data_IF_153106021822
#
_entry.id   IF_153106021822
#
_cell.length_a   1.000
_cell.length_b   1.000
_cell.length_c   1.000
_cell.angle_alpha   90.00
_cell.angle_beta   90.00
_cell.angle_gamma   90.00
#
_symmetry.space_group_name_H-M   'P 1'
#
loop_
_entity.id
_entity.type
_entity.pdbx_description
1 polymer ?
#
# COMPACT_ATOMS: atom_id res chain seq x y z
N UNK A 1 -9.30 -24.64 10.59
CA UNK A 1 -8.80 -23.62 10.52
C UNK A 1 -7.44 -23.40 9.70
N UNK A 2 -6.76 -24.10 9.70
CA UNK A 2 -5.30 -24.65 8.68
C UNK A 2 -5.65 -24.51 7.29
N UNK A 3 -7.39 -24.86 6.98
CA UNK A 3 -7.74 -24.76 5.37
C UNK A 3 -7.89 -23.81 5.05
N UNK A 4 -8.73 -22.28 6.24
CA UNK A 4 -8.65 -21.20 5.74
C UNK A 4 -7.49 -20.29 5.44
N UNK A 5 -6.51 -20.85 6.38
CA UNK A 5 -5.11 -19.66 6.52
C UNK A 5 -4.77 -20.06 4.76
N UNK A 6 -4.70 -21.36 4.23
CA UNK A 6 -4.48 -21.95 3.11
C UNK A 6 -5.63 -21.57 1.61
N UNK A 7 -6.18 -20.79 2.04
CA UNK A 7 -7.28 -20.17 1.22
C UNK A 7 -8.01 -21.49 0.47
N UNK A 8 -8.22 -22.18 1.11
CA UNK A 8 -9.12 -23.84 0.47
C UNK A 8 -10.23 -23.69 1.23
N UNK A 9 -10.85 -23.06 0.87
CA UNK A 9 -11.91 -22.24 1.27
C UNK A 9 -13.21 -23.43 0.94
N UNK A 10 -13.36 -24.42 0.06
CA UNK A 10 -14.51 -25.69 -0.19
C UNK A 10 -13.56 -26.57 0.60
N UNK A 11 -12.59 -26.94 1.00
CA UNK A 11 -12.08 -28.11 1.91
C UNK A 11 -12.52 -28.05 3.19
N UNK A 12 -12.14 -26.51 3.72
CA UNK A 12 -12.42 -26.35 4.90
C UNK A 12 -14.15 -26.18 5.33
N UNK A 13 -15.11 -25.71 4.33
CA UNK A 13 -16.21 -25.56 4.72
C UNK A 13 -16.59 -27.34 4.66
N UNK A 14 -16.52 -28.08 3.76
CA UNK A 14 -17.07 -29.35 3.68
C UNK A 14 -16.37 -30.43 5.59
N UNK A 15 -15.37 -29.81 5.80
CA UNK A 15 -14.85 -30.34 7.01
C UNK A 15 -15.67 -30.01 8.31
N UNK A 16 -15.81 -28.58 8.33
CA UNK A 16 -16.63 -28.13 8.95
C UNK A 16 -18.25 -28.40 9.45
N UNK A 17 -18.40 -28.68 7.78
CA UNK A 17 -19.89 -29.48 7.42
C UNK A 17 -19.91 -30.82 8.49
N UNK A 18 -19.46 -31.21 8.20
CA UNK A 18 -18.57 -33.35 8.68
C UNK A 18 -18.91 -32.72 10.10
N UNK A 19 -18.30 -31.90 10.04
CA UNK A 19 -17.74 -32.17 12.59
C UNK A 19 -19.21 -31.42 12.80
N UNK A 20 -20.00 -30.88 11.94
CA UNK A 20 -21.31 -30.34 12.25
C UNK A 20 -22.26 -31.74 12.13
N UNK A 21 -22.44 -32.55 11.21
CA UNK A 21 -22.75 -33.82 10.97
C UNK A 21 -22.85 -34.57 12.18
N UNK A 22 -21.64 -34.56 12.85
CA UNK A 22 -20.85 -35.56 13.56
C UNK A 22 -21.53 -34.83 15.41
N UNK A 23 -21.18 -33.79 15.28
CA UNK A 23 -21.94 -33.25 16.77
C UNK A 23 -22.34 -31.40 15.75
N UNK A 24 -23.79 -31.73 16.22
CA UNK A 24 -24.52 -30.58 15.42
C UNK A 24 -24.03 -29.39 16.45
N UNK A 25 -24.16 -29.46 17.70
CA UNK A 25 -23.41 -28.24 18.84
C UNK A 25 -22.07 -27.89 18.86
N UNK A 26 -21.45 -28.19 17.67
CA UNK A 26 -19.48 -28.10 17.61
C UNK A 26 -19.78 -26.51 17.22
N UNK A 27 -19.54 -25.83 18.38
CA UNK A 27 -19.59 -24.33 18.27
C UNK A 27 -18.12 -23.54 17.39
N UNK A 28 -17.39 -24.40 17.64
CA UNK A 28 -16.23 -24.07 16.47
C UNK A 28 -16.23 -24.26 15.30
N UNK A 29 -17.14 -25.29 14.64
CA UNK A 29 -17.72 -25.82 13.58
C UNK A 29 -18.44 -24.56 12.83
N UNK A 30 -19.54 -24.01 13.53
CA UNK A 30 -19.94 -23.16 12.99
C UNK A 30 -19.76 -21.61 12.57
N UNK A 31 -18.67 -21.74 13.45
CA UNK A 31 -17.89 -20.24 13.60
C UNK A 31 -16.55 -20.34 12.24
N UNK A 32 -16.36 -21.74 12.13
CA UNK A 32 -15.52 -22.28 10.74
C UNK A 32 -16.56 -21.83 9.48
N UNK A 33 -17.39 -22.19 9.71
CA UNK A 33 -18.10 -21.83 8.76
C UNK A 33 -18.82 -20.28 8.19
N UNK A 34 -19.00 -19.67 9.08
CA UNK A 34 -19.22 -18.22 9.22
C UNK A 34 -17.52 -17.38 8.76
N UNK A 35 -16.57 -17.72 8.85
CA UNK A 35 -15.12 -17.73 8.33
C UNK A 35 -15.29 -17.70 7.18
N UNK A 36 -15.53 -19.09 6.44
CA UNK A 36 -15.40 -19.83 5.36
C UNK A 36 -16.53 -18.75 4.38
N UNK A 37 -17.74 -18.19 4.65
CA UNK A 37 -18.90 -17.44 4.30
C UNK A 37 -18.18 -16.10 3.74
N UNK A 38 -17.38 -15.50 5.01
CA UNK A 38 -17.14 -14.09 5.00
C UNK A 38 -15.81 -14.18 4.08
N UNK A 39 -14.64 -15.11 3.82
CA UNK A 39 -14.05 -15.20 2.63
C UNK A 39 -14.48 -15.15 0.98
N UNK A 40 -16.01 -15.66 1.38
CA UNK A 40 -16.87 -15.76 -0.05
C UNK A 40 -17.82 -14.58 0.24
N UNK A 41 -17.23 -12.88 0.64
CA UNK A 41 -17.90 -12.16 0.65
C UNK A 41 -19.82 -12.14 1.50
N UNK A 42 -19.77 -13.38 1.69
CA UNK A 42 -21.37 -13.76 1.89
C UNK A 42 -20.96 -13.30 3.41
N UNK A 43 -21.45 -12.09 3.84
CA UNK A 43 -21.03 -11.49 4.84
C UNK A 43 -22.30 -11.34 6.26
N UNK A 44 -23.53 -11.30 5.32
CA UNK A 44 -24.84 -11.33 6.00
C UNK A 44 -24.90 -13.22 6.95
N UNK A 45 -24.62 -14.14 6.03
CA UNK A 45 -24.72 -15.51 6.15
C UNK A 45 -23.59 -15.93 6.86
N UNK A 46 -22.43 -14.85 7.04
CA UNK A 46 -21.05 -15.11 7.72
C UNK A 46 -21.68 -15.07 8.95
N UNK A 47 -22.35 -13.79 9.42
CA UNK A 47 -22.56 -13.48 10.76
C UNK A 47 -23.71 -14.08 11.31
N UNK A 48 -24.53 -14.90 10.42
CA UNK A 48 -25.80 -15.91 10.92
C UNK A 48 -25.36 -17.13 11.60
N UNK A 49 -24.36 -17.31 11.06
CA UNK A 49 -23.27 -18.76 11.35
C UNK A 49 -22.12 -18.22 12.50
N UNK A 50 -21.86 -16.73 12.78
CA UNK A 50 -21.17 -16.83 14.02
C UNK A 50 -22.04 -16.57 15.08
N UNK A 51 -23.41 -16.47 14.98
CA UNK A 51 -24.90 -15.69 16.20
C UNK A 51 -24.96 -17.64 16.83
N UNK A 52 -25.17 -18.70 15.42
CA UNK A 52 -25.21 -20.25 15.77
C UNK A 52 -24.64 -20.68 16.63
N UNK A 53 -22.92 -20.28 16.35
CA UNK A 53 -21.89 -21.27 17.39
C UNK A 53 -21.45 -20.30 18.43
N UNK A 54 -22.14 -19.22 18.75
CA UNK A 54 -21.83 -18.18 20.12
C UNK A 54 -22.95 -19.07 20.58
N UNK A 55 -24.35 -19.71 20.13
CA UNK A 55 -25.85 -19.95 20.88
C UNK A 55 -25.50 -21.67 21.15
N UNK A 56 -23.72 -22.33 20.49
CA UNK A 56 -23.36 -23.42 21.48
C UNK A 56 -22.57 -23.08 22.03
N UNK A 57 -22.09 -22.44 22.34
CA UNK A 57 -20.53 -21.97 23.19
C UNK A 57 -20.78 -22.22 24.39
N UNK A 58 -20.33 -23.48 24.72
CA UNK A 58 -20.23 -23.81 26.43
C UNK A 58 -19.00 -22.67 27.24
N UNK A 59 -17.88 -23.00 26.67
CA UNK A 59 -16.43 -23.16 27.20
C UNK A 59 -15.60 -21.54 26.59
N UNK A 60 -15.00 -21.22 27.70
CA UNK A 60 -14.27 -19.94 27.29
C UNK A 60 -13.75 -20.03 25.97
N UNK A 61 -12.84 -20.90 25.69
CA UNK A 61 -12.35 -21.46 24.69
C UNK A 61 -12.77 -21.19 23.06
N UNK A 62 -13.80 -21.40 23.52
CA UNK A 62 -15.46 -21.16 22.21
C UNK A 62 -15.29 -19.75 22.18
N UNK A 63 -16.04 -19.19 23.29
CA UNK A 63 -16.25 -17.96 22.99
C UNK A 63 -15.11 -17.00 22.98
N UNK A 64 -13.76 -17.05 23.17
CA UNK A 64 -12.85 -16.22 22.57
C UNK A 64 -12.40 -16.75 21.14
N UNK A 65 -13.06 -17.84 20.65
CA UNK A 65 -12.70 -17.90 19.46
C UNK A 65 -13.94 -16.85 18.38
N UNK A 66 -14.90 -17.50 18.87
CA UNK A 66 -16.04 -16.77 18.34
C UNK A 66 -15.85 -15.16 18.35
N UNK A 67 -15.46 -14.45 19.29
CA UNK A 67 -15.45 -12.67 19.47
C UNK A 67 -14.44 -12.26 18.11
N UNK A 68 -13.43 -13.02 18.26
CA UNK A 68 -12.11 -12.80 17.23
C UNK A 68 -13.18 -13.29 16.10
N UNK A 69 -13.47 -14.59 15.75
CA UNK A 69 -14.22 -14.60 14.35
C UNK A 69 -15.37 -13.43 14.53
N UNK A 70 -15.86 -12.81 15.27
CA UNK A 70 -16.45 -11.79 14.51
C UNK A 70 -15.48 -10.21 14.05
N UNK A 71 -14.52 -10.04 14.64
CA UNK A 71 -13.80 -9.07 14.86
C UNK A 71 -13.21 -9.43 13.07
N UNK A 72 -12.78 -10.86 12.91
CA UNK A 72 -12.71 -11.02 11.36
C UNK A 72 -13.29 -10.74 10.15
N UNK A 73 -14.67 -11.38 10.73
CA UNK A 73 -15.45 -11.02 9.43
C UNK A 73 -16.05 -9.26 9.29
N UNK A 74 -15.68 -8.36 10.15
CA UNK A 74 -15.92 -7.18 10.38
C UNK A 74 -14.80 -6.44 9.72
N UNK A 75 -13.80 -7.18 9.95
CA UNK A 75 -12.55 -6.45 8.99
C UNK A 75 -12.77 -7.16 7.37
N UNK A 76 -12.90 -7.94 6.95
CA UNK A 76 -12.92 -8.81 5.95
C UNK A 76 -14.51 -7.76 5.07
N UNK A 77 -15.06 -7.51 5.77
CA UNK A 77 -16.43 -6.96 5.21
C UNK A 77 -15.70 -5.54 4.69
N UNK A 78 -15.31 -4.88 5.83
CA UNK A 78 -14.37 -3.11 5.48
C UNK A 78 -13.68 -3.56 4.25
N UNK A 79 -12.47 -4.60 4.43
CA UNK A 79 -11.43 -4.81 3.56
C UNK A 79 -11.77 -5.03 2.04
N UNK A 80 -13.11 -5.49 1.87
CA UNK A 80 -13.65 -5.48 0.27
C UNK A 80 -14.08 -3.95 -0.13
N UNK A 81 -13.81 -2.82 0.77
CA UNK A 81 -14.35 -2.12 0.83
C UNK A 81 -13.41 -1.13 0.25
N UNK A 82 -12.64 -1.33 0.43
CA UNK A 82 -11.22 -0.22 0.84
C UNK A 82 -10.14 -0.18 -0.24
N UNK A 83 -10.85 -1.80 -1.65
CA UNK A 83 -9.37 -1.45 -2.31
C UNK A 83 -9.84 -0.46 -3.61
N UNK A 84 -8.27 0.26 -3.40
CA UNK A 84 -8.01 1.78 -4.45
C UNK A 84 -8.79 1.28 -6.07
N UNK A 85 -9.83 2.17 -6.06
CA UNK A 85 -11.37 2.16 -7.31
C UNK A 85 -11.71 2.23 -6.55
N UNK A 86 -12.47 1.58 -5.65
CA UNK A 86 -14.20 1.47 -5.19
C UNK A 86 -14.10 2.26 -4.13
N UNK A 87 -15.60 2.90 -4.59
CA UNK A 87 -16.44 3.89 -3.86
C UNK A 87 -17.37 3.40 -3.02
N UNK A 88 -16.63 3.30 -1.35
CA UNK A 88 -17.28 3.20 -0.63
C UNK A 88 -17.64 4.10 0.29
N UNK A 89 -19.28 4.03 0.98
CA UNK A 89 -19.72 4.66 1.98
C UNK A 89 -18.82 5.19 3.33
N UNK A 90 -18.29 6.03 3.14
CA UNK A 90 -17.53 6.59 4.43
C UNK A 90 -17.91 6.27 5.70
N UNK A 91 -19.40 6.37 5.67
CA UNK A 91 -19.67 6.50 6.92
C UNK A 91 -20.33 5.83 8.39
N UNK A 92 -20.52 4.69 7.91
CA UNK A 92 -20.27 3.81 8.95
C UNK A 92 -18.80 3.39 9.69
N UNK A 93 -18.55 4.24 10.61
CA UNK A 93 -17.52 3.42 11.84
C UNK A 93 -17.73 2.55 12.81
N UNK A 94 -18.78 2.10 12.47
CA UNK A 94 -20.06 0.83 13.35
C UNK A 94 -18.80 0.01 13.64
N UNK A 95 -18.24 -0.98 12.25
CA UNK A 95 -17.31 -1.95 12.45
C UNK A 95 -16.23 -1.93 13.32
N UNK A 96 -15.84 -0.77 13.07
CA UNK A 96 -14.33 -0.76 14.09
C UNK A 96 -14.70 -0.46 15.25
N UNK A 97 -15.90 -0.15 15.60
CA UNK A 97 -16.44 0.18 17.43
C UNK A 97 -16.78 -1.35 17.74
N UNK A 98 -17.92 -2.06 16.64
CA UNK A 98 -18.24 -3.48 17.32
C UNK A 98 -16.93 -4.68 17.20
N UNK A 99 -15.83 -4.40 16.58
CA UNK A 99 -15.04 -5.18 16.93
C UNK A 99 -13.84 -4.43 17.56
N UNK A 100 -14.25 -3.49 18.14
CA UNK A 100 -13.91 -2.98 19.77
C UNK A 100 -14.02 -3.54 20.69
N UNK A 101 -15.58 -3.84 20.64
CA UNK A 101 -16.09 -4.43 21.77
C UNK A 101 -15.89 -5.76 21.76
N UNK A 102 -16.10 -6.53 20.28
CA UNK A 102 -15.79 -7.57 21.01
C UNK A 102 -13.93 -8.14 20.94
N UNK A 103 -13.15 -7.40 21.29
CA UNK A 103 -11.96 -7.59 21.39
C UNK A 103 -11.88 -6.73 22.88
N UNK A 104 -12.34 -6.12 23.18
CA UNK A 104 -12.89 -6.05 24.97
C UNK A 104 -13.38 -7.49 25.86
N UNK A 105 -14.74 -7.86 25.14
CA UNK A 105 -15.53 -9.16 25.58
C UNK A 105 -14.03 -10.50 25.70
N UNK A 106 -13.46 -10.42 24.46
CA UNK A 106 -11.80 -11.07 24.27
C UNK A 106 -10.99 -11.31 25.55
N UNK A 107 -10.69 -10.24 25.68
CA UNK A 107 -9.43 -9.88 26.53
C UNK A 107 -9.80 -9.85 28.02
N UNK A 108 -11.36 -10.34 28.78
CA UNK A 108 -11.80 -10.23 29.77
C UNK A 108 -11.69 -11.25 29.57
N UNK A 109 -12.03 -12.35 29.14
CA UNK A 109 -12.25 -13.83 29.03
C UNK A 109 -10.71 -13.75 29.56
N UNK A 110 -9.44 -13.83 28.52
CA UNK A 110 -8.27 -13.88 28.57
C UNK A 110 -7.37 -12.97 28.17
N UNK A 111 -7.26 -12.26 29.29
CA UNK A 111 -5.59 -11.01 28.59
C UNK A 111 -4.85 -10.91 27.82
N UNK A 112 -4.33 -12.44 27.73
CA UNK A 112 -3.65 -12.97 27.47
C UNK A 112 -3.47 -13.83 26.15
N UNK A 113 -4.66 -13.35 25.21
CA UNK A 113 -5.27 -14.45 24.20
C UNK A 113 -4.44 -13.32 22.95
N UNK A 114 -3.42 -14.34 22.40
CA UNK A 114 -3.00 -13.65 21.13
C UNK A 114 -3.92 -13.29 19.74
N UNK A 115 -4.53 -14.31 19.63
CA UNK A 115 -5.20 -14.10 18.34
C UNK A 115 -6.10 -12.88 18.87
N UNK A 116 -6.56 -12.22 19.64
CA UNK A 116 -7.39 -11.57 19.81
C UNK A 116 -7.01 -10.22 19.43
N UNK A 117 -5.18 -9.54 19.93
CA UNK A 117 -4.80 -8.56 19.66
C UNK A 117 -4.28 -8.47 18.27
N UNK A 118 -3.94 -10.22 17.44
CA UNK A 118 -3.30 -9.96 16.31
C UNK A 118 -4.39 -9.66 15.28
N UNK A 119 -5.15 -10.07 15.70
CA UNK A 119 -6.55 -10.15 14.54
C UNK A 119 -7.48 -8.41 14.70
N UNK A 120 -7.45 -7.72 15.73
CA UNK A 120 -7.38 -6.63 16.03
C UNK A 120 -6.41 -5.60 15.35
N UNK A 121 -5.30 -6.04 15.80
CA UNK A 121 -4.02 -5.19 14.91
C UNK A 121 -4.57 -4.97 13.52
N UNK A 122 -5.06 -6.29 12.74
CA UNK A 122 -5.37 -5.94 11.27
C UNK A 122 -6.83 -4.82 11.10
N UNK A 123 -7.76 -5.52 11.98
CA UNK A 123 -8.60 -4.65 12.28
C UNK A 123 -8.35 -3.21 11.92
N UNK A 124 -7.66 -2.10 12.82
CA UNK A 124 -6.71 -1.07 12.83
C UNK A 124 -5.78 -1.20 11.73
N UNK A 125 -5.23 -2.01 11.39
CA UNK A 125 -4.52 -1.98 9.86
C UNK A 125 -5.82 -1.56 8.86
N UNK A 126 -6.70 -2.05 8.62
CA UNK A 126 -7.72 -1.94 7.45
C UNK A 126 -8.69 -0.87 7.89
N UNK A 127 -8.80 -0.01 9.04
CA UNK A 127 -8.68 0.98 9.21
C UNK A 127 -8.14 2.79 9.08
N UNK A 128 -6.90 2.17 8.74
CA UNK A 128 -5.11 3.06 8.22
C UNK A 128 -4.56 3.53 9.48
N UNK A 129 -5.33 2.95 10.78
CA UNK A 129 -4.66 3.33 11.94
C UNK A 129 -3.67 3.03 12.30
N UNK A 130 -2.49 3.06 11.84
CA UNK A 130 -1.11 2.58 11.63
C UNK A 130 -1.02 2.64 12.86
N UNK A 131 -0.80 3.83 14.19
CA UNK A 131 -0.22 4.12 15.20
C UNK A 131 -1.26 2.34 16.32
N UNK A 132 -2.75 2.37 16.19
CA UNK A 132 -3.20 1.56 16.96
C UNK A 132 -2.75 -0.28 16.59
N UNK A 133 -2.67 -0.18 15.44
CA UNK A 133 -2.45 -1.51 14.57
C UNK A 133 -0.93 -1.71 15.27
N UNK A 134 -0.05 -1.16 15.51
CA UNK A 134 1.50 -1.10 15.61
C UNK A 134 1.01 -2.07 17.18
N UNK A 135 0.81 -0.72 18.24
CA UNK A 135 0.61 -1.52 19.66
C UNK A 135 0.11 -2.78 19.41
N UNK A 136 -1.65 -3.36 18.78
CA UNK A 136 -1.78 -4.28 18.78
C UNK A 136 -0.57 -5.50 18.40
N UNK A 137 -0.08 -5.46 17.41
CA UNK A 137 0.98 -6.39 17.12
C UNK A 137 2.10 -6.52 17.73
N UNK A 138 2.72 -5.31 18.49
CA UNK A 138 3.49 -5.82 19.53
C UNK A 138 3.27 -5.78 20.73
N UNK A 139 1.83 -6.30 21.07
CA UNK A 139 1.33 -6.97 22.30
C UNK A 139 1.26 -8.30 22.04
N UNK A 140 1.22 -8.64 20.55
CA UNK A 140 1.48 -10.33 20.46
C UNK A 140 2.59 -10.63 20.71
N UNK A 141 3.65 -10.21 20.34
CA UNK A 141 5.01 -10.18 20.36
C UNK A 141 5.53 -10.28 21.86
N UNK A 142 4.89 -9.46 22.58
CA UNK A 142 5.01 -10.00 24.19
C UNK A 142 4.22 -11.07 24.66
N UNK A 143 3.56 -11.26 24.30
CA UNK A 143 3.25 -11.95 24.57
C UNK A 143 3.63 -13.96 24.63
N UNK A 144 4.21 -13.81 23.09
CA UNK A 144 5.21 -15.11 22.52
C UNK A 144 4.58 -16.08 23.00
N UNK A 145 2.84 -16.04 22.22
CA UNK A 145 2.44 -17.55 22.05
C UNK A 145 2.16 -17.46 20.64
N UNK A 146 0.72 -17.60 19.84
CA UNK A 146 0.46 -17.75 18.56
C UNK A 146 0.37 -16.72 17.83
N UNK A 147 0.30 -16.63 16.25
CA UNK A 147 1.36 -15.63 15.47
C UNK A 147 2.43 -14.88 15.74
N UNK A 148 3.21 -14.71 16.25
CA UNK A 148 4.47 -14.43 16.52
C UNK A 148 4.98 -13.75 15.52
N UNK A 149 5.46 -14.78 14.14
CA UNK A 149 5.91 -14.05 13.17
C UNK A 149 4.99 -13.51 12.24
N UNK A 150 3.63 -13.98 12.07
CA UNK A 150 3.11 -12.80 11.11
C UNK A 150 2.77 -11.49 11.91
N UNK A 151 2.75 -11.19 13.27
CA UNK A 151 2.53 -9.96 14.37
C UNK A 151 3.85 -9.47 13.73
N UNK A 152 5.14 -10.39 13.75
CA UNK A 152 6.36 -9.19 13.43
C UNK A 152 6.40 -8.44 12.23
N UNK A 153 5.90 -9.40 11.30
CA UNK A 153 5.88 -8.81 9.74
C UNK A 153 4.91 -8.03 9.59
N UNK A 154 4.25 -7.55 10.08
CA UNK A 154 2.89 -6.35 10.33
C UNK A 154 4.08 -5.44 11.49
N UNK A 155 4.30 -5.39 12.47
CA UNK A 155 4.90 -4.29 13.43
C UNK A 155 5.85 -3.82 12.39
N UNK A 156 7.07 -4.41 12.43
CA UNK A 156 7.72 -3.79 11.28
C UNK A 156 7.58 -3.49 10.17
N UNK A 157 6.14 -3.42 9.31
CA UNK A 157 5.46 -2.50 8.54
C UNK A 157 5.15 -1.39 9.22
N UNK A 158 3.95 -1.75 10.42
CA UNK A 158 3.71 -0.19 10.46
C UNK A 158 4.70 0.70 11.09
N UNK A 159 5.78 0.11 11.72
CA UNK A 159 7.28 1.18 11.86
C UNK A 159 7.30 2.04 10.73
N UNK A 160 7.92 1.29 9.49
CA UNK A 160 8.04 1.30 8.30
C UNK A 160 6.72 2.83 7.96
N UNK A 161 5.90 2.45 7.81
CA UNK A 161 4.79 2.94 8.02
C UNK A 161 4.81 4.75 8.32
N UNK A 162 4.68 4.80 9.87
CA UNK A 162 5.02 5.28 10.58
C UNK A 162 6.07 6.14 10.29
N UNK A 163 7.34 5.50 10.41
CA UNK A 163 8.65 6.36 9.72
C UNK A 163 8.21 7.30 8.60
N UNK A 164 7.48 7.01 6.90
CA UNK A 164 7.22 7.14 6.34
C UNK A 164 6.66 8.56 6.60
N UNK A 165 5.53 8.49 7.76
CA UNK A 165 4.75 10.13 7.77
C UNK A 165 3.77 10.49 6.80
N UNK A 166 3.17 9.32 6.24
CA UNK A 166 1.94 9.45 4.68
C UNK A 166 1.09 11.00 5.26
N UNK A 167 0.78 12.08 4.73
CA UNK A 167 0.35 12.90 4.95
C UNK A 167 -0.99 13.16 4.46
N UNK A 168 -1.43 11.94 3.57
CA UNK A 168 -2.38 12.05 2.83
C UNK A 168 -3.32 11.06 3.12
N UNK A 169 -4.79 10.51 2.68
CA UNK A 169 -5.74 9.53 2.71
C UNK A 169 -4.49 7.99 1.96
N UNK A 170 -4.47 8.85 0.08
CA UNK A 170 -4.48 7.94 -0.63
C UNK A 170 -2.68 7.50 -0.15
N UNK A 171 -1.57 8.40 0.08
CA UNK A 171 -0.67 8.07 0.37
C UNK A 171 -0.66 6.29 1.75
N UNK A 172 -1.55 7.13 2.65
CA UNK A 172 -1.95 6.07 3.46
C UNK A 172 -2.11 4.80 2.94
N UNK A 173 -3.19 4.52 1.91
CA UNK A 173 -3.54 3.43 1.29
C UNK A 173 -2.63 2.63 0.78
N UNK A 174 -1.86 3.58 -0.04
CA UNK A 174 -0.71 3.10 -0.69
C UNK A 174 0.73 2.76 -0.28
N UNK A 175 0.63 3.27 1.52
CA UNK A 175 1.49 2.49 2.00
C UNK A 175 1.61 0.86 2.37
N UNK A 176 0.34 0.59 2.14
CA UNK A 176 -0.33 -1.09 2.38
C UNK A 176 0.36 -1.66 0.93
N UNK A 177 0.75 -1.40 -0.09
CA UNK A 177 0.42 -1.95 -1.45
C UNK A 177 1.46 -2.48 -1.63
N UNK A 178 1.62 -3.67 -2.47
CA UNK A 178 3.00 -4.67 -2.26
C UNK A 178 3.91 -4.18 -3.88
N UNK A 179 3.23 -3.55 -4.38
CA UNK A 179 3.66 -3.11 -5.90
C UNK A 179 2.64 -1.85 -6.25
N UNK A 180 3.51 -1.13 -6.41
CA UNK A 180 3.03 0.41 -6.44
C UNK A 180 2.79 0.57 -8.30
N UNK A 181 1.60 1.09 -8.83
CA UNK A 181 1.03 1.08 -10.46
C UNK A 181 1.86 2.42 -10.77
N UNK A 182 1.53 3.11 -11.88
CA UNK A 182 1.83 4.05 -12.46
C UNK A 182 1.38 5.22 -11.85
N UNK A 183 -0.04 5.11 -11.87
CA UNK A 183 -1.26 6.10 -10.76
C UNK A 183 -0.68 6.48 -9.73
N UNK A 184 -0.24 5.02 -8.88
CA UNK A 184 -0.06 5.14 -7.48
C UNK A 184 1.63 6.58 -7.38
N UNK A 185 2.50 5.92 -8.10
CA UNK A 185 3.23 6.57 -8.42
C UNK A 185 2.98 8.42 -8.73
N UNK A 186 2.08 8.21 -9.38
CA UNK A 186 1.44 9.74 -10.25
C UNK A 186 1.01 10.51 -8.38
N UNK A 187 0.28 9.87 -7.96
CA UNK A 187 -0.40 10.60 -6.72
C UNK A 187 0.44 10.71 -5.73
N UNK A 188 1.14 9.73 -5.42
CA UNK A 188 2.72 9.90 -4.48
C UNK A 188 3.23 11.30 -4.58
N UNK A 189 3.65 11.21 -5.53
CA UNK A 189 4.24 12.66 -6.05
C UNK A 189 3.68 14.05 -5.95
N UNK A 190 2.17 13.70 -6.47
CA UNK A 190 1.00 14.89 -6.06
C UNK A 190 0.90 15.20 -4.79
N UNK A 191 0.45 14.19 -4.43
CA UNK A 191 -0.21 14.43 -2.44
C UNK A 191 1.17 14.38 -1.81
N UNK A 192 1.93 13.80 -1.69
CA UNK A 192 3.37 13.46 -0.90
C UNK A 192 4.53 14.09 -0.78
N UNK A 193 4.74 14.62 -2.00
CA UNK A 193 6.27 15.24 -2.72
C UNK A 193 5.70 16.70 -2.85
N UNK A 194 4.23 17.11 -3.45
CA UNK A 194 3.76 18.15 -3.69
C UNK A 194 4.57 18.92 -4.92
N UNK A 195 5.05 18.12 -5.86
CA UNK A 195 5.94 18.65 -6.69
C UNK A 195 5.38 19.68 -7.79
N UNK A 196 4.48 20.08 -7.86
CA UNK A 196 3.38 21.10 -8.30
C UNK A 196 3.91 22.27 -7.81
N UNK A 197 4.05 22.49 -6.06
CA UNK A 197 4.41 23.51 -5.78
C UNK A 197 6.02 23.62 -5.69
N UNK A 198 6.73 22.57 -5.69
CA UNK A 198 8.07 22.12 -6.17
C UNK A 198 8.50 23.33 -6.88
N UNK A 199 8.01 22.88 -7.74
CA UNK A 199 8.39 23.33 -9.21
C UNK A 199 7.77 24.81 -9.83
N UNK A 200 6.80 25.56 -8.83
CA UNK A 200 6.88 26.77 -9.06
C UNK A 200 7.71 27.73 -7.99
N UNK A 201 8.50 26.49 -6.87
CA UNK A 201 8.84 27.53 -6.50
C UNK A 201 10.42 27.65 -6.95
N UNK A 202 10.67 26.86 -7.33
CA UNK A 202 12.25 26.82 -8.74
C UNK A 202 12.22 27.06 -9.71
N UNK A 203 11.29 27.15 -10.39
CA UNK A 203 11.42 27.13 -11.52
C UNK A 203 11.90 29.32 -11.55
N UNK A 204 13.01 29.23 -12.25
CA UNK A 204 13.38 30.94 -12.37
C UNK A 204 11.87 31.54 -12.97
N UNK A 205 11.43 32.58 -13.19
CA UNK A 205 10.92 33.34 -13.85
C UNK A 205 11.66 33.88 -15.31
N UNK A 206 12.41 33.42 -15.83
CA UNK A 206 12.90 33.48 -16.83
C UNK A 206 11.73 34.06 -17.67
N UNK A 207 11.57 35.14 -17.95
CA UNK A 207 10.89 36.10 -18.91
C UNK A 207 11.41 35.40 -20.01
N UNK A 208 11.51 34.58 -21.48
CA UNK A 208 12.10 34.65 -22.87
C UNK A 208 11.57 36.41 -23.28
N UNK A 209 12.46 36.75 -23.25
CA UNK A 209 12.60 38.20 -24.37
C UNK A 209 13.28 37.88 -25.57
N UNK A 210 13.37 36.61 -25.64
CA UNK A 210 13.77 36.29 -27.14
C UNK A 210 13.02 36.21 -28.04
N UNK A 211 12.88 37.25 -29.07
CA UNK A 211 11.96 37.23 -30.39
C UNK A 211 11.31 36.13 -30.48
N UNK A 212 10.08 36.14 -30.47
CA UNK A 212 9.44 34.68 -30.88
C UNK A 212 8.61 35.04 -32.44
N UNK A 213 8.92 33.98 -33.62
CA UNK A 213 8.23 34.52 -34.52
C UNK A 213 6.86 34.19 -34.32
N UNK A 214 5.50 35.26 -34.58
CA UNK A 214 4.48 35.24 -34.44
C UNK A 214 3.67 33.97 -34.62
N UNK A 215 3.82 33.41 -36.13
CA UNK A 215 3.49 32.00 -36.80
C UNK A 215 3.62 30.93 -35.87
N UNK A 216 4.76 30.79 -35.08
CA UNK A 216 5.28 29.76 -33.78
C UNK A 216 4.90 30.21 -32.93
N UNK A 217 4.13 30.82 -32.31
CA UNK A 217 3.49 31.73 -31.16
C UNK A 217 2.42 31.60 -31.47
N UNK A 218 1.30 31.46 -32.48
CA UNK A 218 0.11 31.85 -32.62
C UNK A 218 -0.50 30.02 -32.66
N UNK A 219 0.74 29.08 -32.52
CA UNK A 219 0.22 27.57 -32.44
C UNK A 219 0.10 27.50 -31.21
N UNK A 220 -1.32 27.87 -30.16
CA UNK A 220 -1.69 27.65 -29.10
C UNK A 220 -1.26 26.10 -28.83
N UNK A 221 -0.34 25.81 -27.89
CA UNK A 221 -0.32 24.42 -27.28
C UNK A 221 -1.48 23.55 -27.53
N UNK A 222 -1.17 22.30 -28.50
CA UNK A 222 -2.58 22.03 -28.41
C UNK A 222 -2.84 21.02 -26.97
N UNK A 223 -3.59 21.47 -25.88
CA UNK A 223 -4.69 21.03 -25.70
C UNK A 223 -4.14 19.52 -24.93
N UNK A 224 -3.32 19.05 -24.46
CA UNK A 224 -2.75 18.16 -24.43
C UNK A 224 -4.02 16.89 -23.81
N UNK A 225 -4.63 16.40 -24.94
CA UNK A 225 -6.03 15.30 -24.77
C UNK A 225 -5.66 14.97 -23.34
N UNK A 226 -6.27 14.58 -22.47
CA UNK A 226 -6.47 13.98 -21.57
C UNK A 226 -6.80 12.16 -22.00
N UNK A 227 -5.72 11.89 -21.17
CA UNK A 227 -5.82 10.15 -21.47
C UNK A 227 -7.64 9.42 -21.64
N UNK A 228 -7.90 8.70 -22.34
CA UNK A 228 -9.28 8.68 -22.06
C UNK A 228 -9.03 7.00 -21.41
N UNK A 229 -8.19 6.44 -20.99
CA UNK A 229 -8.11 5.53 -20.33
C UNK A 229 -8.11 5.93 -18.73
N UNK A 230 -7.81 7.17 -17.94
CA UNK A 230 -8.08 7.51 -17.06
C UNK A 230 -9.52 7.93 -16.64
N UNK A 231 -10.35 8.60 -17.44
CA UNK A 231 -11.71 9.16 -17.55
C UNK A 231 -12.20 8.55 -16.38
N UNK A 232 -12.65 7.77 -15.62
CA UNK A 232 -13.16 7.16 -14.73
C UNK A 232 -11.98 6.89 -13.26
N UNK A 233 -11.04 7.26 -13.26
CA UNK A 233 -9.98 6.74 -12.07
C UNK A 233 -10.27 7.66 -11.41
N UNK A 234 -9.74 7.11 -10.07
CA UNK A 234 -10.14 8.01 -8.88
C UNK A 234 -8.98 8.65 -8.55
N UNK A 235 -7.87 8.53 -9.28
CA UNK A 235 -6.66 9.25 -9.05
C UNK A 235 -6.40 10.12 -10.41
N UNK A 236 -7.62 10.28 -11.30
CA UNK A 236 -7.41 11.31 -12.83
C UNK A 236 -7.00 12.38 -12.24
N UNK A 237 -6.89 13.21 -11.45
CA UNK A 237 -6.30 14.48 -10.80
C UNK A 237 -4.75 14.79 -10.75
N UNK A 238 -4.40 13.81 -9.95
CA UNK A 238 -3.50 13.55 -10.10
C UNK A 238 -2.45 13.07 -10.89
N UNK A 239 -2.97 11.98 -12.09
CA UNK A 239 -2.27 11.78 -13.51
C UNK A 239 -2.28 13.21 -14.18
N UNK A 240 -3.09 13.17 -14.52
CA UNK A 240 -3.30 14.96 -15.35
C UNK A 240 -1.93 16.03 -14.72
N UNK A 241 -2.46 15.98 -13.52
CA UNK A 241 -1.23 17.27 -12.72
C UNK A 241 0.32 16.14 -12.95
N UNK A 242 0.77 15.21 -12.90
CA UNK A 242 1.92 14.86 -13.55
C UNK A 242 2.42 14.21 -14.68
N UNK A 243 1.64 14.86 -15.50
CA UNK A 243 1.54 14.98 -16.99
C UNK A 243 2.07 15.82 -17.53
N UNK A 244 0.75 17.03 -16.98
CA UNK A 244 1.24 18.46 -17.00
C UNK A 244 2.64 18.54 -16.78
N UNK A 245 3.26 18.45 -15.48
CA UNK A 245 4.85 18.58 -15.15
C UNK A 245 5.80 18.02 -15.92
N UNK A 246 5.51 16.70 -16.19
CA UNK A 246 5.85 16.12 -17.26
C UNK A 246 7.21 15.33 -16.77
N UNK A 247 7.09 14.53 -15.99
CA UNK A 247 8.05 13.69 -15.25
C UNK A 247 8.23 12.42 -16.19
N UNK A 248 9.86 12.27 -16.01
CA UNK A 248 9.87 11.33 -17.18
C UNK A 248 9.25 9.72 -16.47
N UNK A 249 8.64 9.24 -17.17
CA UNK A 249 8.28 7.68 -17.13
C UNK A 249 6.99 7.79 -16.60
N UNK A 250 6.45 8.94 -16.86
CA UNK A 250 5.05 9.37 -16.20
C UNK A 250 4.12 10.06 -17.30
N UNK A 251 4.77 9.83 -18.63
CA UNK A 251 4.36 10.80 -19.62
C UNK A 251 3.11 9.52 -20.74
N UNK A 252 2.95 10.16 -21.23
CA UNK A 252 1.66 9.67 -21.98
C UNK A 252 2.08 8.50 -23.13
N UNK A 253 1.67 7.49 -23.20
CA UNK A 253 2.61 6.42 -24.42
C UNK A 253 2.11 6.78 -25.54
N UNK A 254 3.07 6.75 -26.82
CA UNK A 254 2.79 7.07 -27.78
C UNK A 254 1.43 6.96 -28.73
N UNK A 255 0.17 5.45 -27.88
CA UNK A 255 -0.92 6.01 -28.56
C UNK A 255 -2.12 7.05 -27.18
N UNK A 256 -1.24 7.50 -26.95
CA UNK A 256 -1.97 8.81 -26.24
C UNK A 256 -2.59 8.11 -24.64
N UNK A 257 -2.33 6.69 -24.54
CA UNK A 257 -2.65 6.19 -23.20
C UNK A 257 -2.14 6.16 -22.10
N UNK A 258 -1.87 6.45 -21.02
CA UNK A 258 -1.28 6.54 -19.40
C UNK A 258 -1.28 5.03 -19.03
N UNK A 259 -2.10 4.16 -18.95
CA UNK A 259 -2.02 3.31 -18.47
C UNK A 259 -1.68 2.97 -16.96
N UNK A 260 -2.77 3.20 -16.35
CA UNK A 260 -2.32 3.50 -14.56
C UNK A 260 -2.13 2.56 -13.75
N UNK A 261 -2.89 1.45 -14.39
CA UNK A 261 -2.29 -0.16 -13.53
C UNK A 261 -0.67 -0.37 -14.39
N UNK A 262 -0.30 0.15 -15.12
CA UNK A 262 1.40 -1.03 -15.04
C UNK A 262 2.00 -0.67 -13.88
N UNK A 263 2.44 -1.95 -13.80
CA UNK A 263 3.28 -1.83 -12.35
C UNK A 263 4.89 -0.85 -12.62
N UNK A 264 5.37 -0.05 -11.43
CA UNK A 264 6.53 0.35 -11.31
C UNK A 264 7.60 -0.64 -10.96
N UNK A 265 8.32 -0.53 -11.96
CA UNK A 265 10.00 -1.51 -11.42
C UNK A 265 10.76 -0.56 -10.83
N UNK A 266 11.96 -0.78 -9.93
CA UNK A 266 12.78 -0.25 -9.35
C UNK A 266 13.52 1.14 -10.12
N UNK A 267 14.15 0.49 -11.17
CA UNK A 267 14.86 1.40 -11.94
C UNK A 267 13.82 2.31 -12.69
N UNK A 268 12.41 2.15 -13.26
CA UNK A 268 11.85 3.11 -13.55
C UNK A 268 11.57 4.04 -12.40
N UNK A 269 11.56 3.68 -11.08
CA UNK A 269 11.31 4.74 -10.26
C UNK A 269 12.28 5.30 -10.41
N UNK A 270 13.80 5.01 -10.09
CA UNK A 270 15.21 5.84 -10.00
C UNK A 270 15.00 6.51 -11.38
N UNK A 271 14.50 6.60 -12.56
CA UNK A 271 14.40 7.59 -13.40
C UNK A 271 13.55 8.29 -12.92
N UNK A 272 12.54 8.24 -12.31
CA UNK A 272 11.44 8.94 -11.95
C UNK A 272 11.87 10.34 -11.41
N UNK A 273 12.56 9.64 -10.10
CA UNK A 273 13.26 10.32 -9.15
C UNK A 273 14.71 11.61 -9.51
N UNK A 274 15.47 10.83 -9.89
CA UNK A 274 16.52 11.26 -11.23
C UNK A 274 16.01 12.73 -11.86
N UNK A 275 14.89 12.43 -12.82
CA UNK A 275 14.56 13.64 -13.80
C UNK A 275 13.41 14.95 -12.18
N UNK A 276 13.23 14.41 -11.31
CA UNK A 276 12.59 15.26 -10.09
C UNK A 276 13.90 16.08 -9.48
N UNK A 277 14.82 15.31 -9.33
CA UNK A 277 16.21 16.25 -9.07
C UNK A 277 16.44 17.26 -9.44
N UNK A 278 16.68 16.81 -11.16
CA UNK A 278 17.12 17.18 -11.88
C UNK A 278 16.71 19.25 -12.15
N UNK A 279 15.22 18.48 -12.47
CA UNK A 279 14.03 19.54 -12.50
C UNK A 279 14.07 20.22 -11.17
N UNK A 280 14.54 19.77 -9.72
CA UNK A 280 13.96 20.63 -8.77
C UNK A 280 15.68 21.69 -8.31
N UNK A 281 16.85 21.16 -8.84
CA UNK A 281 18.06 21.48 -8.26
C UNK A 281 18.40 22.13 -9.61
N UNK A 282 17.84 21.88 -10.86
CA UNK A 282 18.82 23.06 -12.06
C UNK A 282 19.89 22.47 -12.29
N UNK A 283 20.58 21.43 -11.83
CA UNK A 283 21.72 20.49 -11.88
C UNK A 283 21.78 19.11 -13.35
N UNK A 284 21.13 19.67 -14.55
CA UNK A 284 21.32 19.05 -15.62
C UNK A 284 22.76 17.82 -15.67
N UNK A 285 23.67 18.39 -15.20
CA UNK A 285 24.92 17.28 -14.76
C UNK A 285 24.66 16.29 -14.58
N UNK A 286 23.37 15.78 -13.17
CA UNK A 286 22.99 14.71 -12.88
C UNK A 286 22.79 13.71 -14.06
N UNK A 287 22.24 13.85 -14.75
CA UNK A 287 21.87 13.06 -15.98
C UNK A 287 22.86 12.19 -17.10
N UNK A 288 23.92 12.89 -16.69
CA UNK A 288 25.44 11.92 -17.32
C UNK A 288 26.70 12.24 -15.78
N UNK A 289 26.16 12.03 -15.25
CA UNK A 289 27.25 12.31 -14.11
C UNK A 289 27.88 10.95 -13.79
N UNK A 290 27.77 9.96 -14.25
CA UNK A 290 27.83 8.82 -14.07
C UNK A 290 28.06 7.85 -15.09
N UNK A 291 28.06 8.40 -16.11
CA UNK A 291 28.17 7.72 -17.58
C UNK A 291 29.38 7.12 -17.93
N UNK A 292 29.51 5.95 -18.53
CA UNK A 292 31.12 5.48 -17.95
C UNK A 292 31.42 4.57 -16.85
N UNK A 293 31.12 5.00 -15.71
CA UNK A 293 31.17 4.82 -14.49
C UNK A 293 30.97 2.98 -14.24
N UNK A 294 31.85 2.47 -13.11
CA UNK A 294 31.78 1.26 -12.64
C UNK A 294 30.82 1.44 -11.66
N UNK A 295 29.65 -0.07 -12.19
CA UNK A 295 28.59 -0.37 -11.07
C UNK A 295 29.00 -0.97 -9.86
N UNK A 296 28.53 -0.13 -8.41
CA UNK A 296 28.83 -1.33 -7.21
C UNK A 296 28.08 -2.44 -6.97
N UNK A 297 26.73 -2.42 -7.65
CA UNK A 297 25.55 -3.44 -7.69
C UNK A 297 25.80 -4.92 -9.02
N UNK A 298 26.20 -6.23 -8.68
CA UNK A 298 26.67 -7.36 -9.26
C UNK A 298 25.41 -7.00 -10.12
N UNK A 299 23.90 -6.78 -9.99
CA UNK A 299 22.75 -6.99 -11.09
C UNK A 299 22.48 -5.63 -11.99
N UNK A 300 23.43 -4.64 -12.03
CA UNK A 300 23.58 -3.07 -12.58
C UNK A 300 24.42 -3.14 -14.20
N UNK A 301 24.48 -3.21 -14.67
CA UNK A 301 25.72 -3.23 -15.60
C UNK A 301 25.41 -1.53 -16.26
N UNK A 302 26.82 -0.81 -16.47
CA UNK A 302 26.83 0.36 -16.97
C UNK A 302 26.57 0.81 -18.27
N UNK A 303 26.05 0.08 -19.14
CA UNK A 303 25.56 0.12 -20.36
C UNK A 303 23.82 0.40 -20.17
N UNK A 304 23.13 0.27 -19.00
CA UNK A 304 21.87 -0.24 -19.52
C UNK A 304 21.13 1.44 -18.86
N UNK A 305 20.16 1.69 -19.89
CA UNK A 305 19.55 2.90 -19.44
C UNK A 305 19.23 3.65 -18.55
N UNK A 306 18.98 2.82 -17.59
CA UNK A 306 18.44 3.68 -15.95
C UNK A 306 20.05 3.62 -15.50
N UNK A 307 20.77 3.14 -15.61
CA UNK A 307 22.20 3.30 -15.30
C UNK A 307 22.58 4.52 -14.28
N UNK A 308 22.49 5.67 -15.07
CA UNK A 308 22.97 6.37 -14.37
C UNK A 308 21.99 7.22 -13.33
N UNK A 309 20.84 6.82 -13.60
CA UNK A 309 19.87 7.36 -12.62
C UNK A 309 19.79 6.50 -11.25
N UNK A 310 19.74 5.06 -11.21
CA UNK A 310 20.28 3.96 -10.51
C UNK A 310 21.34 4.87 -9.18
N UNK A 311 22.69 4.89 -10.43
CA UNK A 311 23.75 5.55 -9.51
C UNK A 311 23.24 6.83 -9.06
N UNK A 312 22.65 8.14 -9.66
CA UNK A 312 22.11 8.97 -9.08
C UNK A 312 21.27 9.11 -7.38
N UNK A 313 20.69 7.77 -7.66
CA UNK A 313 19.34 7.58 -6.51
C UNK A 313 20.24 7.33 -5.04
N UNK A 314 21.14 6.24 -5.62
CA UNK A 314 21.73 5.18 -4.67
C UNK A 314 23.46 5.82 -4.20
N UNK A 315 23.94 6.61 -4.66
CA UNK A 315 24.95 7.47 -4.18
C UNK A 315 24.44 8.98 -3.24
N UNK A 316 23.12 9.29 -3.15
CA UNK A 316 22.41 10.53 -2.66
C UNK A 316 21.86 9.31 -1.54
N UNK A 317 22.03 8.41 -1.33
CA UNK A 317 21.33 7.47 -0.31
C UNK A 317 19.89 7.25 -0.29
N UNK A 318 19.05 8.12 -1.14
CA UNK A 318 17.59 7.86 -1.40
C UNK A 318 17.14 6.75 -1.84
N UNK A 319 17.54 5.92 -2.85
CA UNK A 319 17.37 4.41 -2.51
C UNK A 319 18.89 3.49 -2.29
N UNK A 320 18.19 2.32 -2.18
CA UNK A 320 19.41 1.21 -2.13
C UNK A 320 19.57 0.01 -2.24
N UNK A 321 20.32 -0.64 -2.27
CA UNK A 321 20.02 -2.51 -2.50
C UNK A 321 19.26 -3.04 -2.02
N UNK A 322 18.75 -3.90 -2.53
CA UNK A 322 17.10 -4.16 -2.50
C UNK A 322 17.13 -5.57 -1.19
N UNK A 323 18.44 -6.54 -1.97
CA UNK A 323 19.28 -7.42 -1.04
C UNK A 323 20.14 -7.01 -0.52
N UNK A 324 20.45 -7.22 0.91
CA UNK A 324 21.42 -6.29 1.73
C UNK A 324 22.93 -7.70 1.69
N UNK A 325 22.39 -9.00 1.62
CA UNK A 325 23.26 -10.01 1.68
C UNK A 325 23.87 -10.17 0.28
N UNK A 326 23.26 -9.97 -0.91
CA UNK A 326 23.95 -10.11 -2.26
C UNK A 326 24.42 -8.86 -3.02
N UNK A 327 24.49 -7.40 -1.90
CA UNK A 327 24.20 -6.72 -2.51
C UNK A 327 23.65 -5.94 -4.24
N UNK A 328 22.34 -7.10 -4.09
CA UNK A 328 21.97 -6.48 -5.89
C UNK A 328 20.65 -5.47 -5.40
N UNK A 329 21.05 -4.45 -6.21
CA UNK A 329 19.60 -3.51 -6.72
C UNK A 329 17.88 -3.56 -6.87
N UNK A 330 18.30 -4.65 -7.93
CA UNK A 330 17.03 -5.53 -7.90
C UNK A 330 16.09 -4.52 -9.20
N UNK A 331 16.49 -3.88 -10.36
CA UNK A 331 16.33 -2.97 -11.10
C UNK A 331 14.90 -3.31 -11.42
N UNK A 332 14.41 -4.87 -12.24
CA UNK A 332 13.70 -5.06 -12.36
C UNK A 332 12.57 -5.24 -11.73
N UNK A 333 12.61 -5.04 -10.28
CA UNK A 333 11.47 -5.79 -9.00
C UNK A 333 10.59 -4.72 -8.46
N UNK A 334 9.60 -5.10 -7.83
CA UNK A 334 8.64 -3.82 -7.59
C UNK A 334 9.06 -3.10 -6.85
N UNK A 335 8.31 -2.10 -6.55
CA UNK A 335 8.34 -0.72 -5.86
C UNK A 335 7.12 -1.14 -4.62
N UNK A 336 7.34 -1.85 -3.17
CA UNK A 336 6.98 -1.25 -2.03
C UNK A 336 5.98 -0.15 -2.07
N UNK A 337 4.93 0.38 -1.58
CA UNK A 337 4.18 1.73 -1.07
C UNK A 337 4.78 2.31 -0.12
N UNK A 338 5.22 1.82 0.62
CA UNK A 338 6.07 2.01 1.79
C UNK A 338 7.25 2.46 1.35
N UNK A 339 7.97 1.84 0.81
CA UNK A 339 9.52 1.79 0.35
C UNK A 339 9.31 3.34 -0.79
N UNK A 340 8.01 3.23 -1.20
CA UNK A 340 7.88 4.60 -2.26
C UNK A 340 7.72 5.99 -1.55
N UNK A 341 7.27 5.97 -0.26
CA UNK A 341 7.23 6.79 0.55
C UNK A 341 8.32 6.94 1.56
N UNK A 342 8.92 6.00 1.96
CA UNK A 342 10.43 6.12 2.20
C UNK A 342 11.47 7.10 1.71
N UNK A 343 11.26 7.02 -0.17
CA UNK A 343 11.82 7.36 -0.64
C UNK A 343 11.66 8.75 -1.20
N UNK A 344 10.26 9.49 -0.63
CA UNK A 344 9.87 10.57 -0.93
C UNK A 344 10.19 11.22 0.39
N UNK A 345 10.15 10.81 1.28
CA UNK A 345 10.63 11.24 2.81
C UNK A 345 11.91 11.98 2.17
N UNK A 346 12.95 11.09 2.32
CA UNK A 346 14.57 11.14 1.88
C UNK A 346 15.04 12.36 1.03
N UNK A 347 13.85 12.32 -0.31
CA UNK A 347 13.96 13.56 -1.13
C UNK A 347 13.56 14.53 -0.62
N UNK A 348 12.58 14.60 0.16
CA UNK A 348 12.25 15.94 0.95
C UNK A 348 12.96 16.54 1.84
N UNK A 349 13.84 15.56 2.71
CA UNK A 349 14.96 15.93 3.21
C UNK A 349 15.99 16.21 2.87
N UNK A 350 16.56 15.82 1.73
CA UNK A 350 17.21 16.51 0.88
C UNK A 350 17.09 17.77 0.40
N UNK A 351 16.21 17.35 0.07
CA UNK A 351 15.50 19.25 -0.93
C UNK A 351 15.34 20.25 0.50
N UNK A 352 15.02 20.23 1.68
CA UNK A 352 15.05 20.76 2.89
C UNK A 352 13.75 21.51 2.64
N UNK A 353 12.94 20.50 2.53
CA UNK A 353 11.49 21.17 2.10
C UNK A 353 10.31 20.29 3.31
#
# INVERSE_FOLDING_TARGET
MKLLDQEKFGDGQRSFELAIELEPGYARAHAGIGLVKAHQADYKNALTAMDKAWGYAGKAEEKLFIHVGYIRIHTLSRASCMRVGVVCKRENRDWLDISRGEFEKAILIDPAYAPAYYFMGLCYKTALDVVQAGQMFSKVLELKKDYINEADQQWNLMQRIQRAMPGSVTGKQIAFVERITRADAAALFMEELKIDTLYKKRTPKTFDTGFKDPDKAAMKPKASAHPADIAKHPLKADIDGIIEIGVRGLETYPDGLFRPNDLVERAAYAMMIEDILIKVSGDNALATRFIGGVSPFPDLRSDLPYFNAVMVVTTRQIMGAKNITTGEFVPLGPVEGVDALLIIRKIREELKF
#
